data_IF_438879084454
#
_entry.id   IF_438879084454
#
_cell.length_a   1.000
_cell.length_b   1.000
_cell.length_c   1.000
_cell.angle_alpha   90.00
_cell.angle_beta   90.00
_cell.angle_gamma   90.00
#
_symmetry.space_group_name_H-M   'P 1'
#
loop_
_entity.id
_entity.type
_entity.pdbx_description
1 polymer ?
#
# COMPACT_ATOMS: atom_id res chain seq x y z
N UNK A 1 1.64 7.15 -11.29
CA UNK A 1 0.39 7.58 -10.74
C UNK A 1 0.90 7.86 -8.87
N UNK A 2 0.79 9.36 -8.57
CA UNK A 2 0.11 9.16 -7.13
C UNK A 2 -1.39 9.43 -6.71
N UNK A 3 -1.25 7.82 -6.19
CA UNK A 3 -2.28 8.14 -5.07
C UNK A 3 -2.42 8.73 -3.86
N UNK A 4 -2.51 10.14 -4.39
CA UNK A 4 -2.23 10.71 -2.52
C UNK A 4 -3.89 11.55 -2.95
N UNK A 5 -4.85 10.49 -1.80
CA UNK A 5 -6.62 10.99 -2.07
C UNK A 5 -6.37 10.92 -0.59
N UNK A 6 -6.44 12.66 0.09
CA UNK A 6 -7.01 12.82 0.92
C UNK A 6 -8.23 12.60 1.90
N UNK A 7 -7.93 11.65 2.20
CA UNK A 7 -9.14 11.29 2.99
C UNK A 7 -9.83 12.07 4.42
N UNK A 8 -10.77 12.59 4.50
CA UNK A 8 -11.22 13.61 5.54
C UNK A 8 -11.45 12.26 6.50
N UNK A 9 -10.58 12.10 7.37
CA UNK A 9 -11.01 11.11 8.76
C UNK A 9 -11.69 11.83 9.43
N UNK A 10 -13.35 12.08 9.81
CA UNK A 10 -14.01 13.08 10.86
C UNK A 10 -13.53 12.12 12.41
N UNK A 11 -12.60 11.59 13.41
CA UNK A 11 -12.68 11.74 14.76
C UNK A 11 -13.45 12.05 15.36
N UNK A 12 -13.83 11.35 16.11
CA UNK A 12 -15.04 11.69 17.22
C UNK A 12 -14.71 12.47 19.48
N UNK A 13 -14.39 13.26 19.36
CA UNK A 13 -14.09 13.37 20.52
C UNK A 13 -13.48 15.30 20.39
N UNK A 14 -14.41 16.06 21.38
CA UNK A 14 -14.12 17.01 21.88
C UNK A 14 -13.69 18.12 20.26
N UNK A 15 -15.07 18.05 19.69
CA UNK A 15 -15.05 19.73 18.77
C UNK A 15 -13.89 20.03 18.30
N UNK A 16 -12.98 20.30 17.85
CA UNK A 16 -12.07 20.44 17.08
C UNK A 16 -11.95 19.24 16.09
N UNK A 17 -12.36 19.42 15.14
CA UNK A 17 -11.42 18.75 13.57
C UNK A 17 -10.13 18.72 13.26
N UNK A 18 -9.35 18.25 14.06
CA UNK A 18 -7.87 17.67 12.72
C UNK A 18 -7.89 17.10 12.08
N UNK A 19 -7.56 17.69 10.37
CA UNK A 19 -6.86 17.17 9.26
C UNK A 19 -5.60 16.19 9.25
N UNK A 20 -5.93 15.19 9.36
CA UNK A 20 -5.02 13.72 9.09
C UNK A 20 -4.34 13.64 8.01
N UNK A 21 -3.30 13.92 7.36
CA UNK A 21 -2.61 13.86 6.23
C UNK A 21 -2.50 11.98 6.23
N UNK A 22 -3.12 11.46 5.83
CA UNK A 22 -2.06 9.35 5.61
C UNK A 22 -2.05 9.31 4.33
N UNK A 23 -0.70 8.51 4.19
CA UNK A 23 -0.39 7.92 2.91
C UNK A 23 -0.54 6.19 2.85
N UNK A 24 -0.22 5.81 1.99
CA UNK A 24 -0.73 3.98 1.69
C UNK A 24 0.55 3.50 0.58
N UNK A 25 1.44 2.54 1.37
CA UNK A 25 1.96 1.64 0.32
C UNK A 25 1.13 0.67 -0.41
N UNK A 26 1.63 0.23 -1.33
CA UNK A 26 1.15 -0.92 -2.02
C UNK A 26 2.10 -2.17 -2.67
N UNK A 27 2.18 -3.20 -2.63
CA UNK A 27 2.82 -4.40 -3.26
C UNK A 27 1.72 -5.21 -3.93
N UNK A 28 2.65 -5.41 -5.52
CA UNK A 28 0.99 -5.77 -5.94
C UNK A 28 2.03 -6.82 -7.14
N UNK A 29 1.29 -8.05 -7.46
CA UNK A 29 1.88 -9.23 -8.39
C UNK A 29 1.09 -9.61 -9.20
N UNK A 30 1.56 -10.23 -10.78
CA UNK A 30 0.89 -10.43 -11.33
C UNK A 30 0.05 -12.44 -11.20
N UNK A 31 -0.82 -12.37 -11.44
CA UNK A 31 -1.27 -13.96 -11.15
C UNK A 31 -1.12 -15.30 -12.09
N UNK A 32 -0.82 -14.28 -13.34
CA UNK A 32 -0.40 -15.16 -14.39
C UNK A 32 0.55 -16.74 -14.48
N UNK A 33 1.05 -16.55 -13.11
CA UNK A 33 2.39 -17.49 -13.19
C UNK A 33 2.14 -19.27 -12.72
N UNK A 34 0.71 -19.34 -12.28
CA UNK A 34 0.60 -20.76 -12.04
C UNK A 34 0.55 -21.07 -10.29
N UNK A 35 0.72 -19.78 -9.86
CA UNK A 35 1.05 -19.56 -8.38
C UNK A 35 -0.15 -19.93 -7.46
N UNK A 36 -0.42 -20.03 -6.13
CA UNK A 36 -1.43 -20.32 -5.43
C UNK A 36 -1.45 -19.47 -5.20
N UNK A 37 -2.64 -18.50 -4.00
CA UNK A 37 -2.91 -17.66 -3.61
C UNK A 37 -1.76 -17.26 -2.65
N UNK A 38 -1.15 -17.99 -1.43
CA UNK A 38 -0.99 -17.89 -0.54
C UNK A 38 0.84 -17.57 -1.38
N UNK A 39 0.96 -17.76 -2.16
CA UNK A 39 2.29 -17.76 -2.58
C UNK A 39 2.00 -16.25 -3.53
N UNK A 40 0.95 -15.87 -4.08
CA UNK A 40 0.52 -14.75 -4.24
C UNK A 40 0.68 -13.36 -3.70
N UNK A 41 0.25 -13.86 -2.42
CA UNK A 41 0.25 -12.80 -1.37
C UNK A 41 1.59 -12.74 -0.68
N UNK A 42 2.20 -13.35 -0.89
CA UNK A 42 3.37 -13.61 0.33
C UNK A 42 4.19 -12.88 -0.77
N UNK A 43 4.17 -12.69 -2.14
CA UNK A 43 4.56 -11.73 -3.04
C UNK A 43 4.19 -10.96 -3.30
N UNK A 44 3.49 -10.43 -2.69
CA UNK A 44 2.70 -8.85 -2.84
C UNK A 44 2.86 -8.24 -1.62
N UNK A 45 2.94 -9.22 -0.08
CA UNK A 45 3.70 -8.59 0.78
C UNK A 45 5.50 -8.45 0.30
N UNK A 46 6.27 -9.06 -0.17
CA UNK A 46 7.52 -8.39 -0.38
C UNK A 46 7.56 -7.14 -1.14
N UNK A 47 6.85 -7.16 -2.05
CA UNK A 47 6.54 -5.53 -2.51
C UNK A 47 6.36 -4.61 -2.30
N UNK A 48 5.63 -4.87 -1.06
CA UNK A 48 5.14 -3.55 -0.25
C UNK A 48 6.13 -3.75 0.51
N UNK A 49 6.75 -4.80 1.14
CA UNK A 49 7.87 -4.16 2.29
C UNK A 49 9.20 -3.35 1.92
N UNK A 50 9.50 -4.07 0.40
CA UNK A 50 10.50 -2.91 -0.16
C UNK A 50 9.69 -1.11 -0.48
N UNK A 51 8.88 -1.05 -0.38
CA UNK A 51 7.92 0.02 -1.05
C UNK A 51 7.92 1.42 0.29
N UNK A 52 8.08 -0.02 1.64
CA UNK A 52 7.83 0.71 3.38
C UNK A 52 9.61 0.82 2.76
N UNK A 53 10.52 0.50 2.46
CA UNK A 53 11.93 0.75 3.03
C UNK A 53 12.76 1.58 2.17
N UNK A 54 11.94 1.86 1.20
CA UNK A 54 12.22 2.29 -0.07
C UNK A 54 11.98 4.05 0.10
N UNK A 55 11.21 4.08 1.01
CA UNK A 55 10.23 5.43 1.05
C UNK A 55 9.18 6.08 1.13
N UNK A 56 8.34 5.02 1.19
CA UNK A 56 6.68 5.05 1.49
C UNK A 56 5.89 5.35 0.39
N UNK A 57 4.62 5.44 0.38
CA UNK A 57 3.60 6.49 -0.41
C UNK A 57 3.88 5.78 -1.73
N UNK A 58 4.20 4.94 -1.74
CA UNK A 58 4.14 4.04 -3.73
C UNK A 58 3.97 2.66 -3.64
N UNK A 59 3.82 2.20 -4.95
CA UNK A 59 3.59 0.92 -5.25
C UNK A 59 4.50 0.58 -5.86
N UNK A 60 4.48 -1.15 -5.60
CA UNK A 60 5.99 -1.73 -5.88
C UNK A 60 5.30 -3.12 -7.21
N UNK A 61 5.60 -3.36 -8.07
CA UNK A 61 4.86 -4.37 -8.56
C UNK A 61 6.34 -5.88 -8.23
N UNK A 62 5.79 -6.73 -8.00
CA UNK A 62 6.91 -7.96 -7.47
C UNK A 62 7.26 -8.45 -9.26
N UNK A 63 8.11 -7.99 -9.80
CA UNK A 63 8.74 -8.49 -11.24
C UNK A 63 9.35 -9.22 -10.84
N UNK A 64 9.37 -10.58 -11.50
CA UNK A 64 10.02 -11.71 -11.62
C UNK A 64 11.23 -11.01 -11.99
N UNK A 65 12.75 -10.70 -11.35
CA UNK A 65 13.82 -11.14 -12.18
C UNK A 65 13.90 -12.70 -12.90
#
# INVERSE_FOLDING_TARGET
MKFGRSKNFKNIGNGKSVEVSVTASFGTVDSGSGKTIDELISLADKALYHSKETGRNKVTVYEKM
#
